data_IF_292514877677
#
_entry.id   IF_292514877677
#
_cell.length_a   1.000
_cell.length_b   1.000
_cell.length_c   1.000
_cell.angle_alpha   90.00
_cell.angle_beta   90.00
_cell.angle_gamma   90.00
#
_symmetry.space_group_name_H-M   'P 1'
#
loop_
_entity.id
_entity.type
_entity.pdbx_description
1 polymer ?
#
# COMPACT_ATOMS: atom_id res chain seq x y z
N UNK A 1 -1.71 14.86 -82.74
CA UNK A 1 -2.17 16.36 -81.70
C UNK A 1 -2.50 15.25 -80.41
N UNK A 2 -2.18 15.46 -79.45
CA UNK A 2 -2.40 15.12 -77.85
C UNK A 2 -3.51 16.31 -77.54
N UNK A 3 -3.83 16.18 -76.31
CA UNK A 3 -4.98 16.68 -75.51
C UNK A 3 -5.85 15.73 -74.88
N UNK A 4 -4.61 15.25 -73.23
CA UNK A 4 -5.00 15.42 -72.13
C UNK A 4 -6.04 15.75 -71.38
N UNK A 5 -6.52 14.37 -70.71
CA UNK A 5 -7.72 14.75 -69.94
C UNK A 5 -7.25 15.11 -68.61
N UNK A 6 -8.37 16.03 -67.38
CA UNK A 6 -8.27 16.81 -66.86
C UNK A 6 -8.36 15.99 -65.51
N UNK A 7 -7.73 15.20 -64.84
CA UNK A 7 -8.19 14.46 -63.25
C UNK A 7 -7.90 15.57 -62.47
N UNK A 8 -9.57 15.79 -61.90
CA UNK A 8 -9.50 16.66 -60.66
C UNK A 8 -9.40 15.85 -59.24
N UNK A 9 -8.36 16.48 -58.96
CA UNK A 9 -7.85 16.43 -57.56
C UNK A 9 -8.43 16.48 -56.74
N UNK A 10 -8.50 14.77 -56.12
CA UNK A 10 -8.82 14.73 -54.52
C UNK A 10 -8.30 15.34 -53.34
N UNK A 11 -8.93 15.79 -52.02
CA UNK A 11 -7.53 16.30 -51.80
C UNK A 11 -6.83 15.26 -50.62
N UNK A 12 -5.65 15.51 -50.70
CA UNK A 12 -4.60 14.30 -50.24
C UNK A 12 -4.93 15.19 -48.70
N UNK A 13 -5.84 14.02 -48.14
CA UNK A 13 -6.01 13.64 -46.87
C UNK A 13 -4.52 13.28 -46.46
N UNK A 14 -3.74 14.50 -45.28
CA UNK A 14 -3.00 14.09 -44.64
C UNK A 14 -2.62 13.01 -43.77
N UNK A 15 -1.33 12.31 -44.30
CA UNK A 15 -1.22 11.41 -43.47
C UNK A 15 -0.50 11.66 -42.25
N UNK A 16 -1.75 11.57 -41.67
CA UNK A 16 -1.20 11.47 -39.63
C UNK A 16 -0.06 10.84 -39.39
N UNK A 17 1.04 11.40 -39.81
CA UNK A 17 2.19 10.31 -39.33
C UNK A 17 1.91 9.53 -38.48
N UNK A 18 2.41 8.30 -37.87
CA UNK A 18 2.30 7.77 -36.77
C UNK A 18 3.29 8.38 -35.95
N UNK A 19 3.13 8.91 -34.59
CA UNK A 19 3.72 9.40 -33.67
C UNK A 19 4.85 9.24 -33.26
N UNK A 20 6.06 9.91 -33.24
CA UNK A 20 7.75 9.11 -33.40
C UNK A 20 7.43 8.61 -31.72
N UNK A 21 8.55 7.44 -31.41
CA UNK A 21 9.09 6.95 -29.85
C UNK A 21 9.53 8.34 -28.95
N UNK A 22 9.72 9.10 -29.41
CA UNK A 22 10.38 10.60 -28.59
C UNK A 22 8.94 10.96 -28.14
N UNK A 23 8.24 11.53 -28.69
CA UNK A 23 6.70 12.14 -28.71
C UNK A 23 5.86 11.28 -27.77
N UNK A 24 5.94 9.64 -28.20
CA UNK A 24 5.01 9.13 -27.02
C UNK A 24 5.82 9.96 -25.45
N UNK A 25 7.08 9.29 -25.66
CA UNK A 25 7.44 9.50 -24.64
C UNK A 25 7.60 10.31 -23.41
N UNK A 26 7.75 11.39 -24.34
CA UNK A 26 7.52 13.09 -23.68
C UNK A 26 6.34 13.10 -23.41
N UNK A 27 4.92 12.57 -23.64
CA UNK A 27 3.75 12.29 -23.36
C UNK A 27 3.66 11.69 -22.26
N UNK A 28 3.82 10.87 -22.50
CA UNK A 28 3.92 9.91 -20.91
C UNK A 28 4.72 10.46 -19.51
N UNK A 29 6.31 11.27 -19.76
CA UNK A 29 6.66 11.92 -19.28
C UNK A 29 5.86 12.89 -18.68
N UNK A 30 5.57 13.59 -19.63
CA UNK A 30 4.54 14.97 -18.75
C UNK A 30 3.11 14.47 -17.86
N UNK A 31 2.79 13.44 -18.43
CA UNK A 31 1.62 12.67 -17.45
C UNK A 31 2.21 11.90 -16.16
N UNK A 32 3.31 11.71 -16.04
CA UNK A 32 3.87 10.82 -14.99
C UNK A 32 3.81 12.10 -14.33
N UNK A 33 4.91 13.16 -14.08
CA UNK A 33 4.87 13.92 -13.30
C UNK A 33 3.89 14.67 -13.03
N UNK A 34 2.57 14.89 -13.84
CA UNK A 34 1.54 15.92 -13.35
C UNK A 34 0.90 14.73 -12.60
N UNK A 35 0.68 13.32 -12.49
CA UNK A 35 -0.12 12.35 -11.74
C UNK A 35 0.47 11.79 -10.63
N UNK A 36 1.86 10.65 -11.11
CA UNK A 36 2.20 10.15 -10.38
C UNK A 36 2.58 10.38 -8.97
N UNK A 37 3.69 11.48 -8.53
CA UNK A 37 3.76 11.71 -7.60
C UNK A 37 2.82 12.34 -6.40
N UNK A 38 1.58 13.38 -6.95
CA UNK A 38 0.40 13.74 -6.35
C UNK A 38 -0.14 12.09 -6.02
N UNK A 39 -0.47 11.22 -6.42
CA UNK A 39 -0.89 10.07 -6.46
C UNK A 39 -0.56 9.58 -4.81
N UNK A 40 0.99 10.18 -5.50
CA UNK A 40 2.19 9.27 -3.88
C UNK A 40 2.05 9.90 -3.03
N UNK A 41 1.91 11.17 -3.19
CA UNK A 41 1.45 12.06 -2.02
C UNK A 41 0.54 11.49 -1.08
N UNK A 42 -0.56 11.13 -1.67
CA UNK A 42 -1.74 11.23 -1.14
C UNK A 42 -1.80 9.42 -0.16
N UNK A 43 -0.84 8.92 -0.79
CA UNK A 43 -0.72 7.81 -0.54
C UNK A 43 -0.05 7.27 0.53
N UNK A 44 1.18 8.25 0.91
CA UNK A 44 1.93 8.76 1.59
C UNK A 44 1.15 9.20 2.88
N UNK A 45 0.29 10.11 2.92
CA UNK A 45 -0.74 10.45 3.90
C UNK A 45 -1.88 9.07 4.03
N UNK A 46 -2.50 8.36 3.47
CA UNK A 46 -3.26 7.53 3.80
C UNK A 46 -2.09 6.61 4.80
N UNK A 47 -1.39 5.73 4.25
CA UNK A 47 -0.48 5.34 5.02
C UNK A 47 -0.05 5.75 6.52
N UNK A 48 0.37 7.31 6.45
CA UNK A 48 0.39 7.51 7.94
C UNK A 48 -0.38 7.66 8.78
N UNK A 49 -1.58 7.84 8.05
CA UNK A 49 -2.94 7.80 9.06
C UNK A 49 -3.35 6.68 9.48
N UNK A 50 -2.78 5.55 8.88
CA UNK A 50 -2.99 3.80 8.96
C UNK A 50 -2.26 4.01 10.48
N UNK A 51 -0.72 4.52 10.12
CA UNK A 51 0.34 3.71 11.07
C UNK A 51 0.56 4.49 12.14
N UNK A 52 -0.25 5.81 12.39
CA UNK A 52 0.48 7.04 13.43
C UNK A 52 -0.54 6.00 14.87
N UNK A 53 -1.66 5.35 14.77
CA UNK A 53 -1.86 5.15 15.67
C UNK A 53 -1.15 3.58 16.33
N UNK A 54 -0.07 3.69 16.30
CA UNK A 54 0.66 2.64 16.92
C UNK A 54 1.80 3.70 17.44
N UNK A 55 1.90 4.79 17.13
CA UNK A 55 2.35 5.72 18.20
C UNK A 55 1.26 6.57 19.03
N UNK A 56 0.36 6.66 18.70
CA UNK A 56 -0.26 6.94 19.50
C UNK A 56 -0.52 6.00 21.09
N UNK A 57 -0.42 4.71 20.63
CA UNK A 57 -0.43 3.69 21.75
C UNK A 57 0.34 4.03 22.48
N UNK A 58 1.61 4.64 22.42
CA UNK A 58 2.76 4.75 22.97
C UNK A 58 1.98 5.34 24.74
N UNK A 59 1.01 6.51 24.17
CA UNK A 59 0.61 7.67 25.42
C UNK A 59 -0.99 6.71 25.75
N UNK A 60 -1.56 6.67 24.56
CA UNK A 60 -3.08 6.79 24.67
C UNK A 60 -3.26 5.26 25.39
N UNK A 61 -2.76 4.03 25.70
CA UNK A 61 -2.64 2.96 26.04
C UNK A 61 -3.00 3.40 27.50
N UNK A 62 -2.06 4.19 28.21
CA UNK A 62 -1.45 4.71 29.11
C UNK A 62 -2.69 5.60 30.10
N UNK A 63 -3.22 6.52 29.37
CA UNK A 63 -4.11 7.45 29.87
C UNK A 63 -5.61 6.88 29.60
N UNK A 64 -5.86 5.76 28.59
CA UNK A 64 -7.09 5.07 28.54
C UNK A 64 -7.04 3.92 29.47
N UNK A 65 -6.23 3.20 29.90
CA UNK A 65 -6.09 2.28 30.24
C UNK A 65 -6.54 0.81 29.60
N UNK A 66 -5.76 1.07 28.17
CA UNK A 66 -6.29 0.01 27.49
C UNK A 66 -4.81 -1.03 27.54
N UNK A 67 -5.34 -2.20 27.39
CA UNK A 67 -4.08 -3.20 27.38
C UNK A 67 -3.86 -3.87 26.19
N UNK A 68 -3.17 -4.66 25.57
CA UNK A 68 -2.21 -4.95 24.67
C UNK A 68 -3.39 -5.77 23.21
N UNK A 69 -4.13 -6.15 24.01
CA UNK A 69 -5.24 -6.61 23.33
C UNK A 69 -6.11 -5.82 22.75
N UNK A 70 -6.61 -5.00 23.47
CA UNK A 70 -7.44 -4.06 23.18
C UNK A 70 -6.77 -3.45 21.68
N UNK A 71 -5.54 -2.66 22.12
CA UNK A 71 -5.10 -1.90 20.81
C UNK A 71 -4.94 -2.90 19.99
N UNK A 72 -4.76 -3.93 19.81
CA UNK A 72 -4.53 -4.86 18.53
C UNK A 72 -5.53 -5.38 17.68
N UNK A 73 -6.72 -5.44 19.03
CA UNK A 73 -7.97 -5.61 18.43
C UNK A 73 -8.63 -4.55 17.32
N UNK A 74 -8.26 -3.11 18.05
CA UNK A 74 -8.77 -1.94 17.71
C UNK A 74 -8.04 -1.79 16.00
N UNK A 75 -6.68 -1.66 16.20
CA UNK A 75 -5.81 -1.30 14.92
C UNK A 75 -6.46 -2.82 13.94
N UNK A 76 -6.91 -3.84 14.61
CA UNK A 76 -7.18 -4.95 13.47
C UNK A 76 -8.58 -4.96 12.69
N UNK A 77 -9.61 -4.24 13.35
CA UNK A 77 -11.13 -4.21 13.34
C UNK A 77 -10.94 -3.03 11.99
N UNK A 78 -10.30 -1.64 11.61
CA UNK A 78 -10.06 -1.42 10.25
C UNK A 78 -9.74 -2.02 9.35
N UNK A 79 -9.30 -3.05 9.52
CA UNK A 79 -9.06 -3.87 8.04
C UNK A 79 -10.46 -4.54 7.61
N UNK A 80 -11.39 -4.76 8.89
CA UNK A 80 -12.71 -5.09 8.26
C UNK A 80 -13.26 -4.23 7.41
N UNK A 81 -13.49 -3.17 7.96
CA UNK A 81 -14.39 -2.33 7.31
C UNK A 81 -13.52 -1.40 6.26
N UNK A 82 -12.43 -1.50 6.22
CA UNK A 82 -11.27 -1.62 4.88
C UNK A 82 -12.08 -2.68 3.76
N UNK A 83 -11.92 -4.50 4.14
CA UNK A 83 -12.33 -5.19 3.02
C UNK A 83 -13.60 -4.94 2.66
N UNK A 84 -14.41 -5.25 4.11
CA UNK A 84 -16.32 -4.98 3.65
C UNK A 84 -16.63 -4.29 2.87
N UNK A 85 -16.18 -3.01 2.31
CA UNK A 85 -16.42 -2.01 1.22
C UNK A 85 -15.85 -1.18 0.23
N UNK A 86 -14.29 -2.38 0.16
CA UNK A 86 -13.17 -1.77 -0.86
C UNK A 86 -14.11 -2.28 -2.27
N UNK A 87 -14.74 -3.23 -2.66
CA UNK A 87 -15.32 -3.42 -3.75
C UNK A 87 -16.77 -2.82 -3.93
N UNK A 88 -17.42 -2.50 -2.99
CA UNK A 88 -18.29 -1.25 -3.44
C UNK A 88 -17.95 -0.08 -3.51
N UNK A 89 -16.89 0.41 -2.68
CA UNK A 89 -16.41 1.92 -3.19
C UNK A 89 -15.73 2.14 -4.42
N UNK A 90 -14.59 0.68 -4.99
CA UNK A 90 -14.50 0.74 -6.30
C UNK A 90 -15.67 1.13 -7.67
N UNK A 91 -16.69 0.42 -7.14
CA UNK A 91 -17.92 0.15 -8.19
C UNK A 91 -18.60 1.45 -7.71
N UNK A 92 -18.50 2.31 -7.25
CA UNK A 92 -18.90 3.71 -7.27
C UNK A 92 -18.25 4.75 -7.39
N UNK A 93 -16.86 4.36 -7.87
CA UNK A 93 -16.01 5.25 -8.25
C UNK A 93 -16.06 5.17 -9.52
N UNK A 94 -16.37 3.91 -10.04
CA UNK A 94 -16.24 3.86 -11.58
C UNK A 94 -17.38 4.62 -12.14
N UNK A 95 -18.45 4.91 -11.63
CA UNK A 95 -19.72 5.24 -11.47
C UNK A 95 -19.74 6.98 -11.47
N UNK A 96 -19.62 7.43 -10.18
CA UNK A 96 -19.07 8.46 -10.12
C UNK A 96 -17.84 9.27 -10.84
N UNK A 97 -16.88 8.39 -11.11
CA UNK A 97 -15.07 9.21 -11.10
C UNK A 97 -13.92 8.89 -10.05
N UNK A 98 -13.04 9.01 -10.54
CA UNK A 98 -12.25 8.47 -9.75
C UNK A 98 -11.71 9.98 -9.07
N UNK A 99 -11.33 11.40 -9.50
CA UNK A 99 -11.77 12.78 -9.02
C UNK A 99 -12.44 12.59 -7.48
N UNK A 100 -13.88 12.62 -8.04
CA UNK A 100 -14.57 13.09 -6.85
C UNK A 100 -14.61 11.94 -5.93
N UNK A 101 -14.50 10.79 -6.28
CA UNK A 101 -14.84 9.23 -4.97
C UNK A 101 -13.15 9.80 -4.40
N UNK A 102 -11.84 9.47 -4.92
CA UNK A 102 -10.71 9.92 -4.10
C UNK A 102 -10.66 10.96 -3.19
N UNK A 103 -11.20 12.47 -3.91
CA UNK A 103 -11.17 13.51 -2.76
C UNK A 103 -12.32 13.29 -1.56
N UNK A 104 -13.75 12.26 -1.93
CA UNK A 104 -14.32 12.05 -0.79
C UNK A 104 -13.74 10.97 0.11
N UNK A 105 -13.14 10.16 -0.18
CA UNK A 105 -12.58 9.08 0.33
C UNK A 105 -11.02 10.32 1.76
N UNK A 106 -10.72 10.98 1.00
CA UNK A 106 -9.43 11.41 1.50
C UNK A 106 -10.04 12.51 2.66
N UNK A 107 -11.19 13.21 2.72
CA UNK A 107 -11.97 14.21 3.27
C UNK A 107 -12.51 13.85 4.42
N UNK A 108 -13.57 12.13 3.83
CA UNK A 108 -14.41 11.37 5.01
C UNK A 108 -13.28 10.51 5.61
N UNK A 109 -12.03 9.86 5.59
CA UNK A 109 -11.18 9.51 6.44
C UNK A 109 -10.57 10.85 7.10
N UNK A 110 -10.26 11.69 6.68
CA UNK A 110 -9.71 12.90 7.44
C UNK A 110 -10.51 13.11 8.75
N UNK A 111 -11.35 13.04 8.06
CA UNK A 111 -12.58 14.05 9.35
C UNK A 111 -12.90 12.71 10.18
N UNK A 112 -12.82 11.24 10.04
CA UNK A 112 -12.87 10.24 11.16
C UNK A 112 -11.52 10.11 11.33
N UNK A 113 -10.28 10.08 11.13
CA UNK A 113 -9.38 10.83 12.47
C UNK A 113 -8.77 11.46 13.17
N UNK A 114 -9.48 12.91 12.66
CA UNK A 114 -9.31 13.84 13.91
C UNK A 114 -10.32 13.39 14.61
N UNK A 115 -11.74 12.65 14.69
CA UNK A 115 -12.52 12.45 15.68
C UNK A 115 -11.91 11.24 17.10
N UNK A 116 -10.76 10.65 16.40
CA UNK A 116 -9.65 9.90 17.53
C UNK A 116 -9.67 10.59 19.21
N UNK A 117 -9.54 12.56 18.59
CA UNK A 117 -9.50 12.65 20.07
C UNK A 117 -10.26 12.87 21.15
N UNK A 118 -12.02 12.24 20.58
CA UNK A 118 -12.84 12.09 21.59
C UNK A 118 -13.19 10.56 22.54
N UNK A 119 -12.11 9.85 21.76
CA UNK A 119 -11.81 8.66 22.44
C UNK A 119 -11.76 8.39 23.76
N UNK A 120 -12.54 7.46 24.52
CA UNK A 120 -12.48 7.50 25.79
C UNK A 120 -12.52 5.72 26.54
N UNK A 121 -13.32 5.13 25.15
CA UNK A 121 -13.12 4.02 26.09
C UNK A 121 -12.93 2.45 24.67
N UNK A 122 -12.88 1.35 25.02
CA UNK A 122 -12.36 0.78 24.02
C UNK A 122 -13.71 0.53 22.99
N UNK A 123 -14.35 0.69 23.02
CA UNK A 123 -15.97 0.25 22.06
C UNK A 123 -15.60 1.33 21.23
N UNK A 124 -15.60 2.93 21.90
CA UNK A 124 -15.32 4.31 21.02
C UNK A 124 -13.94 4.01 20.01
N UNK A 125 -13.21 3.39 20.65
CA UNK A 125 -12.41 3.17 19.90
C UNK A 125 -12.24 1.80 18.64
N UNK A 126 -12.84 1.09 18.72
CA UNK A 126 -13.21 -0.37 17.91
C UNK A 126 -14.44 0.45 16.61
N UNK A 127 -15.34 1.29 17.15
CA UNK A 127 -15.94 2.03 15.87
C UNK A 127 -15.34 2.79 15.42
N UNK A 128 -14.66 3.95 15.66
CA UNK A 128 -13.93 5.06 14.96
C UNK A 128 -12.84 3.98 14.09
N UNK A 129 -11.99 2.86 14.66
CA UNK A 129 -11.21 2.12 13.86
C UNK A 129 -12.52 1.86 12.60
N UNK A 130 -13.21 0.86 12.61
CA UNK A 130 -14.33 0.20 11.72
C UNK A 130 -14.48 1.49 11.04
N UNK A 131 -14.87 2.37 10.97
CA UNK A 131 -15.49 3.40 10.14
C UNK A 131 -14.59 4.26 9.44
N UNK A 132 -12.97 4.19 9.96
CA UNK A 132 -11.93 4.53 9.57
C UNK A 132 -11.23 3.59 8.45
N UNK A 133 -11.67 2.47 8.32
CA UNK A 133 -11.67 1.31 7.65
C UNK A 133 -12.62 1.51 6.02
N UNK A 134 -13.71 1.85 6.99
CA UNK A 134 -14.57 2.39 5.88
C UNK A 134 -14.67 3.23 4.95
N UNK A 135 -13.88 4.91 5.55
CA UNK A 135 -14.22 5.53 5.06
C UNK A 135 -12.88 5.28 4.24
N UNK A 136 -11.61 4.65 4.55
CA UNK A 136 -10.30 4.40 3.33
C UNK A 136 -10.58 3.92 1.98
N UNK A 137 -11.58 3.00 2.62
CA UNK A 137 -11.67 1.55 1.59
C UNK A 137 -12.26 1.92 0.49
N UNK A 138 -11.37 1.48 -1.07
CA UNK A 138 -11.48 1.67 -2.18
C UNK A 138 -10.08 2.68 -2.42
N UNK A 139 -10.05 3.41 -1.68
CA UNK A 139 -8.15 4.40 -2.42
C UNK A 139 -7.77 3.73 -2.86
N UNK A 140 -7.00 2.49 -2.24
CA UNK A 140 -5.95 1.99 -3.03
C UNK A 140 -6.06 1.48 -4.59
N UNK A 141 -7.17 0.44 -4.71
CA UNK A 141 -7.35 -0.11 -5.93
C UNK A 141 -8.36 0.82 -6.87
N UNK A 142 -8.48 1.99 -6.14
CA UNK A 142 -9.10 3.34 -6.87
C UNK A 142 -8.11 4.07 -7.99
N UNK A 143 -6.97 4.21 -6.97
CA UNK A 143 -5.84 4.73 -7.38
C UNK A 143 -5.00 3.80 -8.76
N UNK A 144 -5.27 2.76 -8.58
CA UNK A 144 -4.50 1.64 -9.38
C UNK A 144 -5.45 1.48 -11.03
N UNK A 145 -7.17 1.58 -10.21
CA UNK A 145 -8.15 1.82 -11.89
C UNK A 145 -7.62 3.17 -12.16
N UNK A 146 -7.54 4.77 -11.76
CA UNK A 146 -7.65 5.48 -12.35
C UNK A 146 -6.36 5.46 -13.05
N UNK A 147 -5.13 4.86 -12.86
CA UNK A 147 -4.21 4.44 -12.99
C UNK A 147 -4.02 3.87 -14.99
N UNK A 148 -5.07 3.35 -15.00
CA UNK A 148 -5.38 2.61 -16.25
C UNK A 148 -6.12 3.49 -17.56
N UNK A 149 -6.66 4.26 -16.58
CA UNK A 149 -7.19 5.45 -17.75
C UNK A 149 -6.04 6.48 -18.19
N UNK A 150 -4.72 6.01 -17.84
CA UNK A 150 -3.89 6.81 -18.03
C UNK A 150 -2.27 6.60 -18.84
N UNK A 151 -2.28 5.20 -18.44
CA UNK A 151 -1.07 4.60 -18.45
C UNK A 151 -1.87 2.86 -19.27
N UNK A 152 -0.95 2.85 -20.01
CA UNK A 152 -1.50 1.41 -21.43
C UNK A 152 -0.23 0.52 -19.83
N UNK A 153 -0.91 -1.24 -20.08
CA UNK A 153 -0.55 -2.25 -19.15
C UNK A 153 1.13 -2.71 -19.48
N UNK A 154 1.78 -1.95 -20.06
CA UNK A 154 3.30 -2.43 -20.47
C UNK A 154 3.95 -1.62 -19.18
N UNK A 155 3.47 -0.35 -19.22
CA UNK A 155 3.81 1.04 -18.40
C UNK A 155 3.52 0.70 -16.97
N UNK A 156 2.55 0.39 -16.99
CA UNK A 156 1.60 0.58 -15.47
C UNK A 156 2.36 -0.27 -14.41
N UNK A 157 3.05 -1.30 -14.32
CA UNK A 157 3.89 -1.76 -13.56
C UNK A 157 4.97 -1.25 -12.63
N UNK A 158 5.69 -0.60 -14.23
CA UNK A 158 6.86 0.48 -13.24
C UNK A 158 6.26 2.18 -12.42
N UNK A 159 4.82 2.41 -12.83
CA UNK A 159 3.99 3.11 -11.80
C UNK A 159 3.67 2.71 -10.77
N UNK A 160 2.80 1.62 -10.71
CA UNK A 160 2.52 1.34 -10.01
C UNK A 160 3.91 0.93 -8.53
N UNK A 161 4.76 0.41 -9.27
CA UNK A 161 6.24 0.50 -8.40
C UNK A 161 6.42 1.41 -7.46
N UNK A 162 6.19 2.99 -8.31
CA UNK A 162 6.73 4.46 -7.62
C UNK A 162 5.84 4.62 -6.63
N UNK A 163 4.55 4.60 -6.87
CA UNK A 163 3.26 4.47 -6.34
C UNK A 163 3.83 3.72 -4.81
N UNK A 164 4.23 2.77 -5.10
CA UNK A 164 3.71 1.62 -3.74
C UNK A 164 4.92 2.04 -2.43
N UNK A 165 6.30 3.02 -3.54
CA UNK A 165 7.50 3.68 -2.48
C UNK A 165 7.11 4.50 -1.61
N UNK A 166 6.01 4.85 -1.56
CA UNK A 166 5.05 5.73 -0.23
C UNK A 166 4.94 5.21 0.50
N UNK A 167 4.74 3.84 0.73
CA UNK A 167 5.14 3.04 2.12
C UNK A 167 5.49 3.49 2.83
N UNK A 168 6.92 2.77 2.52
CA UNK A 168 8.56 3.04 3.34
C UNK A 168 8.89 4.60 3.42
N UNK A 169 8.25 5.29 2.46
CA UNK A 169 8.35 7.07 2.61
C UNK A 169 7.35 7.59 4.01
N UNK A 170 6.37 7.05 3.93
CA UNK A 170 5.49 7.17 5.23
C UNK A 170 6.19 6.94 6.21
N UNK A 171 6.88 5.36 6.16
CA UNK A 171 7.76 5.75 7.60
C UNK A 171 8.94 6.47 7.48
N UNK A 172 9.55 6.79 6.57
CA UNK A 172 10.58 7.50 6.81
C UNK A 172 10.08 8.83 7.22
N UNK A 173 9.54 9.31 7.59
CA UNK A 173 8.91 10.59 7.65
C UNK A 173 7.78 10.88 8.77
N UNK A 174 6.72 10.09 8.52
CA UNK A 174 5.64 9.97 9.30
C UNK A 174 6.08 9.67 10.48
N UNK A 175 7.01 8.54 11.35
CA UNK A 175 7.39 8.13 12.06
C UNK A 175 8.01 9.40 12.83
N UNK A 176 9.05 9.99 12.56
CA UNK A 176 9.77 11.39 12.96
C UNK A 176 8.56 12.34 13.49
N UNK A 177 7.24 12.33 12.32
CA UNK A 177 6.40 13.86 12.76
C UNK A 177 5.63 13.26 13.62
N UNK A 178 5.24 12.28 13.58
CA UNK A 178 4.14 11.46 15.30
C UNK A 178 5.02 11.73 15.84
N UNK A 179 5.88 10.88 16.44
CA UNK A 179 6.42 11.27 17.41
C UNK A 179 6.86 12.86 17.86
N UNK A 180 7.07 13.77 16.95
CA UNK A 180 7.89 14.84 17.09
C UNK A 180 6.44 15.98 17.50
N UNK A 181 5.28 15.36 17.00
CA UNK A 181 3.76 16.27 17.16
C UNK A 181 3.45 15.85 19.32
N UNK A 182 3.88 14.35 18.97
CA UNK A 182 2.97 13.65 20.59
C UNK A 182 3.61 14.24 21.35
N UNK A 183 5.37 15.31 21.28
CA UNK A 183 6.00 15.70 21.90
C UNK A 183 6.05 16.87 22.78
N UNK A 184 5.91 17.69 21.50
CA UNK A 184 5.49 18.75 21.33
C UNK A 184 4.05 19.80 21.49
N UNK A 185 3.40 18.99 21.40
CA UNK A 185 1.97 19.31 21.74
C UNK A 185 1.16 18.66 23.28
N UNK A 186 2.17 18.19 23.93
CA UNK A 186 1.81 17.18 24.60
C UNK A 186 1.51 18.45 26.14
N UNK A 187 0.13 18.02 26.62
CA UNK A 187 -0.83 18.77 27.33
C UNK A 187 -0.84 20.02 27.05
N UNK A 188 -1.01 21.00 25.60
CA UNK A 188 -0.73 22.10 25.34
C UNK A 188 -2.48 22.14 24.98
N UNK A 189 -3.01 22.99 25.68
CA UNK A 189 -4.29 23.41 25.45
C UNK A 189 -5.62 22.20 26.02
N UNK A 190 -4.66 21.47 27.18
CA UNK A 190 -5.96 20.29 27.62
C UNK A 190 -5.80 19.15 26.71
N UNK A 191 -4.99 18.96 26.12
CA UNK A 191 -4.63 17.65 25.04
C UNK A 191 -3.74 16.65 25.03
N UNK A 192 -4.13 15.60 25.36
CA UNK A 192 -2.54 14.40 25.35
C UNK A 192 -1.89 14.93 23.95
N UNK A 193 -0.78 14.46 23.73
CA UNK A 193 0.11 14.28 22.40
C UNK A 193 -0.71 13.35 21.27
N UNK A 194 -0.94 12.37 22.21
CA UNK A 194 -1.37 11.64 21.19
C UNK A 194 -2.67 11.83 20.09
N UNK A 195 -3.64 12.68 21.10
CA UNK A 195 -4.84 13.42 20.84
C UNK A 195 -4.15 14.37 19.31
N UNK A 196 -3.22 15.33 19.93
CA UNK A 196 -2.65 16.42 19.19
C UNK A 196 -2.14 16.22 17.87
N UNK A 197 -1.52 14.43 17.39
CA UNK A 197 -1.31 14.05 16.51
C UNK A 197 -2.42 13.58 15.89
N UNK A 198 -3.41 12.80 16.09
CA UNK A 198 -4.71 12.26 15.00
C UNK A 198 -5.44 14.00 14.72
N UNK A 199 -5.01 14.70 15.53
CA UNK A 199 -5.77 16.20 14.99
C UNK A 199 -5.01 17.04 13.89
N UNK A 200 -3.30 16.54 14.09
CA UNK A 200 -2.58 17.98 12.88
C UNK A 200 -2.79 17.32 11.94
N UNK A 201 -2.15 15.42 11.81
CA UNK A 201 -2.47 14.60 10.75
C UNK A 201 -3.37 14.50 9.97
N UNK A 202 -4.76 14.62 10.60
CA UNK A 202 -5.68 14.69 9.87
C UNK A 202 -5.95 15.54 9.13
N UNK A 203 -5.08 16.68 9.10
CA UNK A 203 -5.27 18.21 8.29
C UNK A 203 -4.87 17.89 6.56
N UNK A 204 -3.70 16.84 6.76
CA UNK A 204 -2.96 16.98 4.97
C UNK A 204 -4.03 16.06 4.52
N UNK A 205 -4.49 14.90 4.90
CA UNK A 205 -5.71 14.41 4.67
C UNK A 205 -6.99 15.27 4.13
N UNK A 206 -7.06 15.75 4.78
CA UNK A 206 -8.46 16.45 4.14
C UNK A 206 -8.06 17.69 3.11
N UNK A 207 -7.18 18.30 3.48
CA UNK A 207 -6.10 19.79 2.48
C UNK A 207 -6.28 18.73 0.75
N UNK A 208 -5.51 17.37 1.03
CA UNK A 208 -4.82 16.57 -0.43
C UNK A 208 -6.32 16.34 -0.87
N UNK A 209 -7.30 15.82 -0.19
CA UNK A 209 -8.53 15.34 -0.39
C UNK A 209 -9.74 16.59 -1.54
N UNK A 210 -9.12 17.98 -0.57
CA UNK A 210 -9.81 18.85 -1.36
C UNK A 210 -9.20 19.52 -2.81
N UNK A 211 -7.35 19.57 -2.54
CA UNK A 211 -6.89 19.58 -3.79
C UNK A 211 -6.82 18.57 -5.12
N UNK A 212 -7.63 17.47 -4.58
CA UNK A 212 -7.71 15.95 -5.29
C UNK A 212 -8.62 16.71 -6.42
N UNK A 213 -9.61 17.75 -5.85
CA UNK A 213 -10.88 17.64 -6.29
C UNK A 213 -9.82 18.70 -7.86
N UNK A 214 -9.36 19.97 -7.12
CA UNK A 214 -9.14 20.93 -8.08
C UNK A 214 -8.19 20.29 -9.30
N UNK A 215 -6.98 19.02 -8.71
CA UNK A 215 -5.88 19.15 -9.94
C UNK A 215 -5.78 17.85 -10.58
N UNK A 216 -7.12 16.64 -9.68
CA UNK A 216 -7.28 15.62 -11.19
C UNK A 216 -7.85 16.00 -11.95
N UNK A 217 -8.18 15.24 -12.98
CA UNK A 217 -8.86 15.00 -14.16
C UNK A 217 -9.58 13.33 -14.19
N UNK A 218 -11.08 13.20 -14.49
CA UNK A 218 -10.92 12.18 -14.41
C UNK A 218 -10.78 11.26 -15.57
N UNK A 219 -9.95 11.97 -16.54
CA UNK A 219 -9.76 11.01 -17.62
C UNK A 219 -8.77 11.95 -19.00
N UNK A 220 -8.37 11.05 -19.83
CA UNK A 220 -7.55 12.04 -21.00
C UNK A 220 -8.24 12.76 -21.62
N UNK A 221 -9.58 12.67 -21.51
CA UNK A 221 -10.81 13.25 -23.16
C UNK A 221 -11.07 14.63 -21.88
N UNK A 222 -10.92 15.11 -20.97
CA UNK A 222 -11.41 16.09 -19.63
C UNK A 222 -10.06 17.09 -19.43
N UNK A 223 -8.79 15.87 -19.40
CA UNK A 223 -7.71 16.78 -19.51
C UNK A 223 -7.47 18.31 -20.01
N UNK A 224 -7.33 19.31 -19.48
CA UNK A 224 -7.18 20.86 -19.83
C UNK A 224 -5.78 20.78 -20.17
N UNK A 225 -4.75 20.33 -19.43
CA UNK A 225 -3.10 20.38 -19.58
C UNK A 225 -2.45 19.38 -20.65
N UNK A 226 -3.59 18.77 -21.58
CA UNK A 226 -2.98 18.05 -22.71
C UNK A 226 -3.63 18.83 -24.04
N UNK A 227 -2.71 18.75 -24.54
CA UNK A 227 -2.78 19.20 -26.19
C UNK A 227 -4.37 18.47 -26.92
N UNK A 228 -4.38 18.28 -28.02
CA UNK A 228 -5.31 17.68 -28.80
C UNK A 228 -4.71 16.08 -29.51
N UNK A 229 -3.53 16.48 -29.80
CA UNK A 229 -2.60 15.15 -30.49
C UNK A 229 -1.92 14.26 -29.30
N UNK A 230 -1.40 15.22 -28.17
CA UNK A 230 -1.24 14.13 -26.44
C UNK A 230 -2.26 13.26 -26.19
N UNK A 231 -3.65 14.07 -26.37
CA UNK A 231 -5.06 13.63 -25.84
C UNK A 231 -5.19 12.40 -26.91
N UNK A 232 -5.39 12.04 -27.85
CA UNK A 232 -5.40 11.21 -29.37
C UNK A 232 -4.57 10.11 -28.96
N UNK A 233 -3.07 10.55 -28.91
CA UNK A 233 -1.47 9.34 -28.50
C UNK A 233 -1.92 8.71 -27.50
N UNK A 234 -2.30 9.32 -26.52
CA UNK A 234 -2.73 8.93 -24.96
C UNK A 234 -3.88 7.53 -25.11
N UNK A 235 -5.02 7.63 -26.05
CA UNK A 235 -6.37 7.46 -25.90
C UNK A 235 -6.24 6.37 -27.05
N UNK A 236 -5.07 6.57 -27.80
CA UNK A 236 -4.98 5.20 -28.98
C UNK A 236 -4.26 4.08 -28.00
N UNK A 237 -3.13 4.68 -27.39
CA UNK A 237 -2.16 3.86 -26.77
C UNK A 237 -3.06 2.99 -25.76
N UNK A 238 -3.52 3.17 -24.70
CA UNK A 238 -4.68 3.02 -24.12
C UNK A 238 -5.57 1.64 -24.48
N UNK A 239 -6.42 2.12 -25.77
CA UNK A 239 -7.10 1.18 -26.21
C UNK A 239 -6.39 0.22 -26.85
N UNK A 240 -5.30 0.19 -27.23
CA UNK A 240 -4.40 -0.68 -27.77
C UNK A 240 -4.26 -1.56 -26.83
N UNK A 241 -3.81 -1.43 -25.86
CA UNK A 241 -3.70 -2.18 -24.68
C UNK A 241 -4.55 -3.29 -23.89
N UNK A 242 -5.44 -2.48 -24.11
CA UNK A 242 -6.89 -3.17 -23.55
C UNK A 242 -6.70 -4.22 -23.62
N UNK A 243 -7.21 -5.60 -22.66
CA UNK A 243 -7.74 -6.79 -23.28
C UNK A 243 -9.01 -6.95 -23.70
N UNK A 244 -8.78 -7.58 -24.65
CA UNK A 244 -9.94 -7.86 -25.69
C UNK A 244 -11.28 -8.96 -25.23
N UNK A 245 -11.49 -9.23 -23.95
CA UNK A 245 -12.01 -10.18 -23.11
C UNK A 245 -12.31 -9.82 -21.95
N UNK A 246 -13.67 -9.12 -21.73
CA UNK A 246 -13.98 -8.73 -20.58
C UNK A 246 -14.43 -10.44 -19.17
N UNK A 247 -14.07 -9.75 -18.15
CA UNK A 247 -14.69 -11.07 -17.28
C UNK A 247 -16.17 -11.14 -17.04
N UNK A 248 -16.51 -12.67 -17.43
CA UNK A 248 -17.46 -13.13 -16.83
C UNK A 248 -18.05 -13.81 -15.85
N UNK A 249 -18.52 -13.44 -15.22
CA UNK A 249 -19.03 -14.39 -13.82
C UNK A 249 -18.91 -15.99 -14.06
N UNK A 250 -18.85 -17.14 -14.61
CA UNK A 250 -18.48 -17.62 -15.01
C UNK A 250 -16.76 -17.87 -14.69
N UNK A 251 -16.17 -16.89 -14.48
CA UNK A 251 -14.84 -16.59 -14.32
C UNK A 251 -13.77 -16.84 -12.82
N UNK A 252 -15.57 -16.25 -11.82
CA UNK A 252 -15.37 -15.98 -10.46
C UNK A 252 -15.29 -17.79 -9.65
N UNK A 253 -16.41 -18.73 -10.16
CA UNK A 253 -16.48 -19.74 -9.79
C UNK A 253 -15.63 -20.29 -9.93
N UNK A 254 -14.77 -20.35 -10.90
CA UNK A 254 -13.31 -21.34 -11.13
C UNK A 254 -12.78 -20.78 -10.08
N UNK A 255 -12.10 -19.60 -10.40
CA UNK A 255 -11.00 -19.03 -9.61
C UNK A 255 -11.38 -19.48 -7.92
N UNK A 256 -12.06 -19.86 -7.75
CA UNK A 256 -12.50 -19.82 -5.82
C UNK A 256 -12.33 -21.20 -5.64
N UNK A 257 -12.63 -22.28 -6.85
CA UNK A 257 -12.39 -23.64 -7.03
C UNK A 257 -10.68 -23.99 -7.07
N UNK A 258 -9.73 -22.54 -7.71
CA UNK A 258 -8.45 -23.09 -8.08
C UNK A 258 -8.21 -23.31 -6.78
N UNK A 259 -6.97 -24.40 -6.35
CA UNK A 259 -6.47 -24.49 -5.34
C UNK A 259 -4.70 -23.61 -5.50
N UNK A 260 -4.78 -23.13 -6.53
CA UNK A 260 -3.14 -22.04 -6.47
C UNK A 260 -3.83 -20.64 -5.70
N UNK A 261 -4.74 -20.15 -5.95
CA UNK A 261 -5.49 -19.17 -5.51
C UNK A 261 -5.34 -19.27 -4.21
N UNK A 262 -5.59 -20.16 -3.45
CA UNK A 262 -5.93 -20.57 -1.99
C UNK A 262 -4.51 -20.57 -1.40
N UNK A 263 -3.25 -21.14 -2.39
CA UNK A 263 -1.94 -21.23 -2.15
C UNK A 263 -1.61 -19.77 -2.19
N UNK A 264 -1.79 -19.37 -3.22
CA UNK A 264 -1.40 -17.87 -2.88
C UNK A 264 -1.48 -16.98 -2.14
N UNK A 265 -2.74 -17.28 -1.59
CA UNK A 265 -3.46 -16.63 -0.78
C UNK A 265 -2.86 -16.46 0.75
N UNK A 266 -2.37 -18.02 0.74
CA UNK A 266 -1.27 -18.53 2.01
C UNK A 266 -0.24 -17.67 2.55
N UNK A 267 0.41 -18.04 0.93
CA UNK A 267 1.98 -16.96 1.31
C UNK A 267 1.67 -15.83 1.42
N UNK A 268 1.01 -15.06 0.93
CA UNK A 268 0.73 -13.51 0.48
C UNK A 268 0.58 -13.21 2.23
N UNK A 269 -1.00 -13.58 2.70
CA UNK A 269 -1.26 -13.80 4.22
C UNK A 269 0.05 -13.78 5.17
N UNK A 270 0.97 -14.66 5.09
CA UNK A 270 2.17 -14.90 5.89
C UNK A 270 3.25 -13.44 5.79
N UNK A 271 3.54 -12.95 4.82
CA UNK A 271 4.22 -12.08 4.43
C UNK A 271 3.88 -10.74 4.45
N UNK A 272 2.54 -10.25 4.53
CA UNK A 272 1.26 -9.13 5.21
C UNK A 272 1.45 -9.63 6.98
N UNK A 273 1.21 -10.52 7.33
CA UNK A 273 1.13 -10.62 8.37
C UNK A 273 2.67 -10.16 9.30
N UNK A 274 3.87 -10.36 8.69
CA UNK A 274 4.97 -9.85 8.85
C UNK A 274 5.35 -8.33 8.56
N UNK A 275 4.52 -7.78 7.67
CA UNK A 275 4.53 -6.38 7.15
C UNK A 275 3.99 -5.65 8.49
N UNK A 276 2.38 -5.87 8.79
CA UNK A 276 1.47 -5.15 9.30
C UNK A 276 2.27 -5.19 11.02
N UNK A 277 2.62 -6.74 11.20
CA UNK A 277 2.71 -6.92 12.78
C UNK A 277 4.41 -5.62 12.97
N UNK A 278 5.22 -5.86 11.69
CA UNK A 278 6.04 -4.55 12.30
C UNK A 278 5.98 -3.31 12.15
N UNK A 279 4.90 -2.87 11.56
CA UNK A 279 4.42 -1.46 11.25
C UNK A 279 3.57 -0.77 12.70
N UNK A 280 2.42 -1.59 12.62
CA UNK A 280 1.76 -1.58 14.26
C UNK A 280 2.38 -1.12 15.28
N UNK A 281 3.71 -2.00 15.52
CA UNK A 281 4.35 -2.51 16.67
C UNK A 281 5.33 -2.36 16.74
N UNK A 282 6.09 -1.53 15.94
CA UNK A 282 7.65 -0.74 15.67
C UNK A 282 7.96 0.36 16.64
N UNK A 283 6.66 1.19 16.86
CA UNK A 283 7.05 2.31 18.11
C UNK A 283 7.31 1.56 19.59
N UNK A 284 6.21 0.42 19.52
CA UNK A 284 6.06 -0.01 21.16
C UNK A 284 7.51 -1.35 20.92
N UNK A 285 8.10 -1.84 19.75
CA UNK A 285 9.25 -2.29 19.72
C UNK A 285 10.43 -1.84 19.86
N UNK A 286 10.31 -0.03 19.57
CA UNK A 286 11.50 0.38 20.06
C UNK A 286 11.55 0.81 21.67
N UNK A 287 10.25 1.58 21.83
CA UNK A 287 10.29 1.72 23.21
C UNK A 287 11.21 0.48 24.02
N UNK A 288 10.85 -0.58 23.82
CA UNK A 288 10.77 -1.83 24.58
C UNK A 288 12.13 -2.30 24.73
N UNK A 289 13.10 -1.99 23.51
CA UNK A 289 14.39 -1.84 24.47
C UNK A 289 15.10 -0.79 25.03
N UNK A 290 14.70 0.07 25.33
CA UNK A 290 14.24 1.10 26.54
C UNK A 290 14.68 2.60 25.86
N UNK A 291 14.48 2.83 24.73
CA UNK A 291 14.61 4.06 24.08
C UNK A 291 12.98 4.95 24.95
N UNK A 292 13.84 6.13 25.27
CA UNK A 292 12.68 7.00 25.40
C UNK A 292 12.36 8.20 24.63
N UNK A 293 11.02 8.79 25.07
CA UNK A 293 10.52 9.91 23.86
C UNK A 293 9.80 9.36 22.83
N UNK A 294 8.71 10.43 22.84
CA UNK A 294 7.83 10.07 21.30
C UNK A 294 8.95 10.22 20.40
N UNK A 295 9.43 11.07 20.10
CA UNK A 295 10.51 11.77 19.12
C UNK A 295 11.70 10.75 18.35
N UNK A 296 12.61 10.94 19.81
CA UNK A 296 13.69 9.27 19.36
C UNK A 296 12.95 8.25 19.07
N UNK A 297 11.70 7.87 19.45
CA UNK A 297 11.34 6.49 18.89
C UNK A 297 10.79 6.35 17.19
N UNK A 298 10.33 7.83 17.44
CA UNK A 298 10.33 8.35 15.86
C UNK A 298 10.98 8.46 15.14
N UNK A 299 12.54 8.91 15.60
CA UNK A 299 13.52 9.08 14.48
C UNK A 299 14.00 7.64 14.56
N UNK A 300 14.08 6.83 15.61
CA UNK A 300 14.78 5.61 15.53
C UNK A 300 13.96 4.13 14.61
N UNK A 301 12.64 4.53 14.67
CA UNK A 301 11.40 3.79 13.51
C UNK A 301 11.44 4.18 12.32
N UNK A 302 12.41 5.40 11.74
CA UNK A 302 12.33 5.64 10.52
C UNK A 302 13.70 4.75 9.88
N UNK A 303 14.68 4.75 10.81
CA UNK A 303 15.95 3.47 10.21
C UNK A 303 15.50 2.41 9.26
N UNK A 304 14.39 1.49 10.26
CA UNK A 304 14.02 0.16 9.50
C UNK A 304 13.50 0.81 7.86
N UNK A 305 12.78 1.72 7.74
CA UNK A 305 12.29 2.05 6.46
C UNK A 305 13.21 2.80 5.19
N UNK A 306 14.40 3.35 5.96
CA UNK A 306 15.26 3.63 5.03
C UNK A 306 15.79 2.07 4.28
N UNK A 307 16.20 1.06 5.30
CA UNK A 307 16.67 0.41 4.92
C UNK A 307 15.60 -0.64 3.79
N UNK A 308 14.40 -0.80 4.63
CA UNK A 308 13.48 -1.62 3.41
C UNK A 308 13.53 -0.83 1.93
N UNK A 309 13.27 0.59 1.88
CA UNK A 309 13.36 0.77 0.57
C UNK A 309 14.58 0.66 -0.48
N UNK A 310 15.80 0.89 0.29
CA UNK A 310 16.47 0.57 -0.42
C UNK A 310 16.98 -0.96 -1.14
N UNK A 311 16.64 -2.06 0.47
CA UNK A 311 16.84 -3.53 -0.61
C UNK A 311 15.61 -3.45 -1.21
N UNK A 312 14.33 -3.13 -1.03
CA UNK A 312 13.05 -3.52 -1.47
C UNK A 312 13.51 -3.05 -3.39
N UNK A 313 14.13 -1.76 -3.36
CA UNK A 313 14.48 -0.99 -5.10
C UNK A 313 15.68 -2.65 -5.97
N UNK A 314 16.81 -2.54 -4.64
CA UNK A 314 17.90 -3.35 -5.39
C UNK A 314 17.40 -4.53 -5.55
N UNK A 315 16.56 -5.39 -4.76
CA UNK A 315 15.80 -6.99 -5.01
C UNK A 315 14.70 -6.97 -6.19
N UNK A 316 13.93 -5.69 -6.38
CA UNK A 316 13.36 -5.10 -7.48
C UNK A 316 13.81 -5.68 -8.67
N UNK A 317 15.11 -4.56 -8.93
CA UNK A 317 15.78 -5.03 -10.17
C UNK A 317 16.51 -6.12 -10.29
N UNK A 318 17.22 -7.00 -9.55
CA UNK A 318 17.38 -8.31 -9.63
C UNK A 318 16.57 -9.08 -9.90
N UNK A 319 15.49 -8.94 -9.47
CA UNK A 319 14.51 -9.95 -9.81
C UNK A 319 13.77 -10.10 -11.42
N UNK A 320 14.02 -8.98 -11.82
CA UNK A 320 13.31 -8.13 -13.28
C UNK A 320 14.95 -8.98 -13.99
N UNK A 321 16.02 -8.33 -13.31
CA UNK A 321 16.85 -8.85 -14.26
C UNK A 321 17.31 -10.44 -14.48
N UNK A 322 17.33 -11.31 -13.39
CA UNK A 322 17.18 -12.74 -13.09
C UNK A 322 15.89 -13.12 -13.29
N UNK A 323 15.01 -13.06 -13.59
CA UNK A 323 13.78 -14.11 -13.59
C UNK A 323 13.65 -14.56 -12.64
N UNK A 324 14.41 -14.79 -11.39
CA UNK A 324 14.46 -16.10 -10.43
C UNK A 324 13.10 -15.49 -9.51
N UNK A 325 11.79 -15.44 -9.79
CA UNK A 325 10.35 -15.17 -8.75
C UNK A 325 10.56 -15.84 -7.35
N UNK A 326 10.80 -16.62 -7.07
CA UNK A 326 10.99 -17.82 -5.94
C UNK A 326 12.38 -16.99 -4.74
N UNK A 327 13.60 -16.88 -5.42
CA UNK A 327 14.49 -16.63 -4.60
C UNK A 327 14.44 -15.02 -4.23
N UNK A 328 13.74 -13.93 -5.01
CA UNK A 328 13.76 -13.03 -5.03
C UNK A 328 12.52 -13.03 -3.62
N UNK A 329 11.63 -13.82 -3.16
CA UNK A 329 10.51 -13.68 -1.96
C UNK A 329 11.10 -14.37 -1.01
N UNK A 330 12.06 -15.75 -1.05
CA UNK A 330 12.39 -16.96 -0.23
C UNK A 330 13.68 -16.21 0.63
N UNK A 331 14.55 -15.41 -0.16
CA UNK A 331 15.71 -14.52 0.75
C UNK A 331 14.71 -13.45 1.23
N UNK A 332 14.17 -12.63 1.17
CA UNK A 332 13.70 -11.27 1.73
C UNK A 332 13.08 -11.91 2.95
N UNK A 333 11.81 -13.22 2.45
CA UNK A 333 11.17 -13.79 4.03
C UNK A 333 12.31 -13.95 4.83
N UNK A 334 13.79 -14.46 5.16
CA UNK A 334 14.20 -14.84 5.64
C UNK A 334 15.44 -13.98 6.44
N UNK A 335 15.66 -12.56 5.98
CA UNK A 335 15.65 -11.42 6.16
C UNK A 335 15.20 -11.56 7.44
N UNK A 336 13.75 -11.52 7.35
CA UNK A 336 12.32 -11.05 7.60
C UNK A 336 12.48 -12.12 9.25
N UNK A 337 12.97 -12.85 9.05
CA UNK A 337 12.47 -14.02 10.23
C UNK A 337 13.84 -14.16 11.12
N UNK A 338 14.88 -14.16 10.36
CA UNK A 338 16.32 -13.71 11.43
C UNK A 338 15.96 -12.26 11.62
N UNK A 339 15.64 -11.01 11.33
CA UNK A 339 15.47 -9.87 11.81
C UNK A 339 14.87 -10.23 13.27
N UNK A 340 13.38 -10.68 13.06
CA UNK A 340 12.49 -10.96 14.25
C UNK A 340 13.36 -11.73 15.37
N UNK A 341 13.96 -12.90 14.63
CA UNK A 341 14.50 -13.56 16.04
C UNK A 341 15.40 -12.84 16.89
N UNK A 342 16.24 -12.66 16.29
CA UNK A 342 17.57 -11.83 16.98
C UNK A 342 16.96 -10.49 17.22
N UNK A 343 16.48 -9.27 17.00
CA UNK A 343 15.71 -8.69 17.54
C UNK A 343 14.66 -9.01 19.27
N UNK A 344 14.33 -10.43 18.76
CA UNK A 344 13.69 -10.43 19.95
C UNK A 344 14.48 -11.41 21.05
N UNK A 345 15.91 -12.12 20.41
CA UNK A 345 16.46 -12.69 22.02
C UNK A 345 17.24 -11.83 22.16
N UNK A 346 17.30 -10.23 21.67
CA UNK A 346 18.70 -9.47 21.83
C UNK A 346 17.54 -8.08 22.80
N UNK A 347 15.93 -8.27 22.88
CA UNK A 347 15.19 -6.84 23.00
C UNK A 347 16.21 -5.95 23.91
N UNK A 348 16.83 -6.53 24.95
CA UNK A 348 17.54 -5.27 25.86
C UNK A 348 18.61 -4.38 25.03
N UNK A 349 19.27 -4.36 24.02
CA UNK A 349 20.53 -3.68 23.15
C UNK A 349 19.46 -2.69 22.25
N UNK A 350 19.44 -1.90 22.22
CA UNK A 350 18.91 -0.81 21.36
C UNK A 350 19.56 -1.29 19.88
N UNK A 351 21.15 -0.90 19.83
CA UNK A 351 21.79 -0.90 18.51
C UNK A 351 21.35 -2.39 18.05
N UNK A 352 21.36 -3.49 18.86
CA UNK A 352 21.07 -4.73 18.11
C UNK A 352 19.69 -5.03 17.75
N UNK A 353 18.75 -4.21 18.08
CA UNK A 353 17.48 -4.46 17.81
C UNK A 353 16.65 -3.51 17.37
N UNK A 354 17.39 -2.62 16.74
CA UNK A 354 17.41 -1.71 15.53
C UNK A 354 18.09 -2.10 14.51
N UNK A 355 19.10 -2.54 14.44
CA UNK A 355 19.95 -3.04 13.27
C UNK A 355 18.75 -4.62 12.25
N UNK A 356 18.58 -5.25 13.58
CA UNK A 356 18.09 -6.12 12.81
C UNK A 356 16.34 -6.56 12.79
N UNK A 357 15.59 -5.19 13.52
CA UNK A 357 14.62 -4.61 12.94
C UNK A 357 14.53 -4.09 11.63
N UNK A 358 15.86 -3.41 11.03
CA UNK A 358 15.85 -3.06 9.89
C UNK A 358 16.23 -3.96 9.05
N UNK A 359 16.69 -5.32 9.65
CA UNK A 359 16.45 -6.32 8.60
C UNK A 359 15.67 -7.02 8.20
N UNK A 360 14.55 -7.12 9.12
CA UNK A 360 13.39 -7.48 9.27
C UNK A 360 12.68 -6.69 8.28
N UNK A 361 12.48 -5.03 8.61
CA UNK A 361 11.82 -4.30 7.28
C UNK A 361 12.19 -4.38 6.28
N UNK A 362 13.23 -4.50 5.66
CA UNK A 362 14.15 -5.31 4.84
C UNK A 362 13.37 -6.32 3.62
N UNK A 363 13.46 -7.23 5.14
CA UNK A 363 12.56 -8.13 4.33
C UNK A 363 11.12 -8.08 3.87
N UNK A 364 10.24 -7.61 5.07
CA UNK A 364 9.06 -8.43 5.09
C UNK A 364 8.39 -6.96 3.97
N UNK A 365 8.95 -6.03 3.80
CA UNK A 365 8.40 -4.97 2.71
C UNK A 365 8.78 -4.91 1.45
N UNK A 366 9.93 -5.80 1.40
CA UNK A 366 10.25 -6.32 -0.12
C UNK A 366 9.76 -7.68 -0.44
N UNK A 367 9.06 -8.54 0.40
CA UNK A 367 8.32 -9.87 -0.40
C UNK A 367 7.17 -8.94 -1.15
N UNK A 368 6.10 -8.12 0.03
CA UNK A 368 5.06 -7.42 -0.68
C UNK A 368 4.36 -7.28 -1.91
N UNK A 369 5.48 -6.23 -2.48
CA UNK A 369 5.72 -5.94 -3.64
C UNK A 369 5.90 -6.83 -5.06
N UNK A 370 6.97 -7.83 -4.44
CA UNK A 370 7.38 -9.31 -5.22
C UNK A 370 6.89 -10.18 -5.67
N UNK A 371 5.82 -10.34 -4.47
CA UNK A 371 4.72 -11.78 -4.32
C UNK A 371 3.75 -11.84 -5.90
N UNK A 372 3.57 -10.36 -6.23
CA UNK A 372 2.27 -10.15 -7.39
C UNK A 372 3.16 -10.58 -8.26
N UNK A 373 4.34 -10.63 -8.61
CA UNK A 373 5.07 -11.55 -9.63
C UNK A 373 4.87 -13.05 -10.01
N UNK A 374 4.62 -13.79 -8.75
CA UNK A 374 3.99 -15.09 -8.49
C UNK A 374 2.65 -15.50 -9.21
N UNK A 375 1.56 -14.91 -8.74
CA UNK A 375 0.26 -15.48 -9.24
C UNK A 375 0.17 -14.78 -10.89
N UNK A 376 0.79 -13.93 -11.06
CA UNK A 376 0.99 -13.12 -12.41
C UNK A 376 1.69 -14.27 -13.96
N UNK A 377 2.29 -14.99 -12.99
CA UNK A 377 3.25 -16.00 -14.03
C UNK A 377 1.98 -17.14 -14.65
N UNK A 378 1.29 -17.06 -14.07
CA UNK A 378 0.29 -18.10 -14.34
C UNK A 378 -1.23 -18.11 -14.63
N UNK A 379 -1.67 -16.76 -13.81
CA UNK A 379 -2.93 -16.36 -14.41
C UNK A 379 -2.99 -15.46 -15.12
N UNK A 380 -3.91 -15.74 -16.17
CA UNK A 380 -3.93 -14.55 -17.52
C UNK A 380 -5.63 -14.47 -17.57
N UNK A 381 -5.49 -13.18 -17.89
CA UNK A 381 -7.18 -12.33 -18.46
C UNK A 381 -8.47 -12.29 -17.10
N UNK A 382 -8.85 -12.73 -17.34
CA UNK A 382 -10.52 -12.42 -16.73
C UNK A 382 -10.33 -13.45 -15.22
N UNK A 383 -10.06 -14.70 -15.26
CA UNK A 383 -9.83 -14.87 -13.95
C UNK A 383 -8.41 -14.58 -13.19
N UNK A 384 -7.68 -14.33 -13.83
CA UNK A 384 -6.25 -13.28 -12.99
C UNK A 384 -6.90 -12.30 -12.20
N UNK A 385 -7.73 -11.22 -12.84
CA UNK A 385 -8.17 -10.20 -12.25
C UNK A 385 -9.01 -10.47 -11.09
N UNK A 386 -9.94 -11.58 -10.98
CA UNK A 386 -10.74 -12.10 -9.89
C UNK A 386 -9.37 -12.67 -8.67
N UNK A 387 -8.92 -13.84 -9.13
CA UNK A 387 -7.95 -14.30 -8.57
C UNK A 387 -6.89 -13.28 -7.79
N UNK A 388 -6.70 -12.44 -8.29
CA UNK A 388 -5.59 -10.97 -7.58
C UNK A 388 -6.54 -10.34 -6.68
N UNK A 389 -7.59 -10.24 -6.53
CA UNK A 389 -8.70 -9.49 -5.92
C UNK A 389 -8.87 -10.65 -4.83
N UNK A 390 -9.65 -11.56 -4.74
CA UNK A 390 -9.50 -12.64 -3.63
C UNK A 390 -7.97 -12.98 -3.36
N UNK A 391 -6.83 -13.07 -3.43
CA UNK A 391 -5.33 -13.55 -3.22
C UNK A 391 -5.17 -11.53 -1.88
N UNK A 392 -5.20 -10.28 -2.42
CA UNK A 392 -5.39 -9.59 -1.83
C UNK A 392 -5.86 -9.30 -0.63
N UNK A 393 -7.25 -9.44 -0.88
CA UNK A 393 -8.42 -9.00 0.12
C UNK A 393 -8.75 -10.58 1.46
N UNK A 394 -7.67 -11.46 1.09
CA UNK A 394 -7.55 -12.66 2.10
C UNK A 394 -6.06 -11.66 2.59
N UNK A 395 -5.27 -11.79 2.22
CA UNK A 395 -3.94 -10.79 2.89
C UNK A 395 -3.86 -10.08 3.29
N UNK A 396 -5.30 -8.88 2.91
CA UNK A 396 -5.23 -7.85 4.40
C UNK A 396 -6.18 -7.90 5.45
N UNK A 397 -6.41 -9.27 5.35
CA UNK A 397 -7.09 -10.00 7.11
C UNK A 397 -6.00 -10.35 7.61
N UNK A 398 -4.78 -10.52 7.27
CA UNK A 398 -3.61 -10.84 8.11
C UNK A 398 -3.22 -9.13 9.04
N UNK A 399 -3.71 -7.73 8.09
CA UNK A 399 -3.74 -6.64 9.05
C UNK A 399 -5.13 -6.70 10.21
N UNK A 400 -5.92 -7.70 10.11
CA UNK A 400 -6.84 -8.05 11.46
C UNK A 400 -6.02 -8.55 12.40
N UNK A 401 -5.31 -9.85 11.63
CA UNK A 401 -5.00 -11.33 12.78
C UNK A 401 -3.75 -10.56 13.44
N UNK A 402 -2.72 -9.92 12.70
CA UNK A 402 -1.49 -9.94 13.31
C UNK A 402 -1.29 -9.22 14.30
N UNK A 403 -1.87 -7.48 14.29
CA UNK A 403 -1.68 -6.62 15.08
C UNK A 403 -2.73 -7.38 16.64
N UNK A 404 -3.93 -8.04 16.41
CA UNK A 404 -4.43 -8.59 17.60
C UNK A 404 -3.63 -9.70 18.23
N UNK A 405 -3.15 -10.56 16.77
CA UNK A 405 -2.32 -11.87 17.94
C UNK A 405 -1.62 -11.02 18.48
N UNK A 406 -0.68 -10.68 18.01
CA UNK A 406 0.69 -9.83 18.77
C UNK A 406 0.09 -9.50 20.40
N UNK A 407 -0.68 -8.55 20.13
CA UNK A 407 -1.57 -7.72 21.28
C UNK A 407 -2.15 -8.86 22.39
N UNK A 408 -2.87 -9.91 21.86
CA UNK A 408 -3.05 -10.64 22.97
C UNK A 408 -2.07 -11.84 23.18
N UNK A 409 -0.91 -12.34 22.80
CA UNK A 409 0.45 -12.60 22.90
C UNK A 409 1.42 -11.86 24.20
N UNK A 410 1.15 -10.58 23.55
CA UNK A 410 1.99 -9.61 24.92
C UNK A 410 1.12 -9.47 26.33
N UNK A 411 -0.24 -9.44 26.36
CA UNK A 411 -1.10 -9.36 26.94
C UNK A 411 -0.40 -10.75 28.30
N UNK A 412 -0.50 -11.80 27.27
CA UNK A 412 -0.32 -13.77 27.63
C UNK A 412 0.80 -13.42 28.80
N UNK A 413 2.05 -13.20 27.55
CA UNK A 413 3.48 -13.37 28.18
C UNK A 413 4.05 -12.48 28.66
N UNK A 414 3.79 -11.41 29.21
CA UNK A 414 4.05 -9.63 29.21
C UNK A 414 5.53 -9.58 28.67
N UNK A 415 5.86 -10.20 27.48
CA UNK A 415 7.03 -10.21 26.62
C UNK A 415 6.24 -9.62 25.15
N UNK A 416 7.19 -8.43 24.81
CA UNK A 416 7.01 -8.06 23.19
C UNK A 416 7.83 -9.18 22.29
N UNK A 417 8.51 -9.81 22.85
CA UNK A 417 9.79 -11.09 21.87
C UNK A 417 8.25 -12.21 21.44
N UNK A 418 7.32 -12.81 22.32
CA UNK A 418 6.83 -13.77 21.56
C UNK A 418 5.88 -13.45 20.51
N UNK A 419 5.42 -12.52 20.08
CA UNK A 419 4.95 -11.78 18.64
C UNK A 419 6.14 -11.76 17.66
N UNK A 420 7.34 -11.12 17.91
CA UNK A 420 8.48 -11.14 17.12
C UNK A 420 8.65 -12.79 16.74
N UNK A 421 8.84 -13.54 17.61
CA UNK A 421 8.93 -15.06 17.33
C UNK A 421 7.93 -15.89 16.25
N UNK A 422 6.49 -15.48 16.42
CA UNK A 422 5.54 -15.37 15.90
C UNK A 422 5.62 -14.95 14.56
N UNK A 423 5.70 -13.91 14.09
CA UNK A 423 6.11 -13.11 13.07
C UNK A 423 7.08 -13.93 12.04
N UNK A 424 8.40 -14.17 12.89
CA UNK A 424 9.26 -14.95 12.28
C UNK A 424 8.89 -16.65 11.40
N UNK A 425 8.14 -16.90 12.59
CA UNK A 425 7.44 -18.46 12.24
C UNK A 425 6.63 -18.13 10.52
N UNK A 426 5.82 -16.97 10.78
CA UNK A 426 4.92 -16.71 9.13
C UNK A 426 5.57 -16.46 8.25
N UNK A 427 6.88 -15.94 8.94
CA UNK A 427 7.62 -15.91 7.28
C UNK A 427 8.26 -17.06 6.97
N UNK A 428 8.73 -17.91 7.68
CA UNK A 428 9.46 -19.41 7.21
C UNK A 428 8.57 -19.99 7.08
N UNK A 429 7.24 -19.78 7.41
CA UNK A 429 5.99 -20.56 6.35
C UNK A 429 5.89 -19.92 5.07
N UNK A 430 5.93 -18.96 5.12
CA UNK A 430 5.79 -18.42 3.70
C UNK A 430 6.86 -18.56 2.77
N UNK A 431 7.85 -18.88 2.95
CA UNK A 431 9.20 -19.03 2.43
C UNK A 431 9.33 -20.38 2.10
N UNK A 432 8.74 -21.74 3.39
CA UNK A 432 8.72 -22.73 2.53
C UNK A 432 7.53 -22.60 1.48
N UNK A 433 6.03 -22.12 2.04
CA UNK A 433 5.69 -22.41 0.80
C UNK A 433 5.47 -21.95 -0.89
N UNK A 434 5.86 -20.67 -0.53
CA UNK A 434 7.43 -20.15 -1.97
C UNK A 434 8.35 -21.10 -2.68
N UNK A 435 8.93 -22.08 -1.71
CA UNK A 435 10.08 -22.87 -2.20
C UNK A 435 8.81 -24.42 -2.46
N UNK A 436 8.37 -24.22 -1.97
CA UNK A 436 7.08 -25.76 -2.63
C UNK A 436 6.04 -25.11 -3.51
N UNK A 437 6.21 -24.16 -4.05
CA UNK A 437 5.61 -23.81 -5.57
C UNK A 437 6.49 -24.05 -6.86
N UNK A 438 6.10 -24.73 -7.88
CA UNK A 438 7.13 -25.28 -8.62
C UNK A 438 7.36 -24.39 -9.23
N UNK A 439 8.81 -24.22 -9.55
CA UNK A 439 9.84 -23.29 -10.52
C UNK A 439 9.50 -23.74 -11.79
N UNK A 440 8.67 -24.13 -12.33
CA UNK A 440 8.69 -24.40 -13.99
C UNK A 440 7.12 -23.39 -13.64
N UNK A 441 6.88 -23.18 -12.97
CA UNK A 441 5.43 -22.12 -13.05
C UNK A 441 5.36 -21.35 -12.98
N UNK A 442 6.84 -20.74 -12.44
CA UNK A 442 6.81 -19.13 -11.75
C UNK A 442 8.31 -18.46 -12.42
N UNK A 443 9.49 -19.33 -12.83
CA UNK A 443 10.68 -18.56 -13.21
C UNK A 443 10.17 -18.38 -14.76
N UNK A 444 10.35 -17.26 -15.53
CA UNK A 444 10.27 -17.18 -16.55
C UNK A 444 10.62 -15.47 -16.93
#
# INVERSE_FOLDING_TARGET
MSSYQSVSGQPIAAAVGQPGAAEVERTYKKVFWRIVPFLMLCYVVAYLDRVNVGFAKLQMSQDLAFSETVFGLGAGVFFIGYFLFELPSNILMHKIGARIWIARIMITWGVMSALFVFVKTPTQFYILRFLLGLAEAGFYPGVILYLTYWFPSHRRAKIIAVFMSAIPVSGIFGNPLSGWIMQAFHNSSGLAGWQWMFLIEAVPAVAVGIATILYLDNGIAGAKWLSEPEKRLLADEIAASQPKQKANAHSLRAVFRDPRTWWMSLIYFAFVTGQYGLTFWMPTLIKSTGVSGAFNIGLLSAIPFICAIVVMNLLGHSADKRRERRWHLIVPALFGAVGFTVAASFASNTVVSIAFLSLAAAGVLTCAPLFWSLPTAFMSGATAAAGIAIINSIGNLAGFASPYMIGYLKDLTHSTQSGMYVLAGMLVIGAIATWLTPAKLVNR
#
